data_IF_182787158233
#
_entry.id   IF_182787158233
#
_cell.length_a   1.000
_cell.length_b   1.000
_cell.length_c   1.000
_cell.angle_alpha   90.00
_cell.angle_beta   90.00
_cell.angle_gamma   90.00
#
_symmetry.space_group_name_H-M   'P 1'
#
loop_
_entity.id
_entity.type
_entity.pdbx_description
1 polymer ?
#
# COMPACT_ATOMS: atom_id res chain seq x y z
N UNK A 1 5.89 18.16 10.20
CA UNK A 1 6.17 18.51 8.19
C UNK A 1 6.55 17.54 7.91
N UNK A 2 6.32 17.31 6.55
CA UNK A 2 7.15 15.86 5.65
C UNK A 2 7.70 16.37 4.82
N UNK A 3 8.51 15.51 4.22
CA UNK A 3 9.30 15.44 2.95
C UNK A 3 9.21 13.99 1.79
N UNK A 4 8.42 14.07 0.94
CA UNK A 4 8.34 12.36 0.79
C UNK A 4 10.19 12.46 0.01
N UNK A 5 10.60 11.38 0.02
CA UNK A 5 11.96 10.84 -0.91
C UNK A 5 11.91 9.85 -1.86
N UNK A 6 12.15 10.00 -2.79
CA UNK A 6 12.91 9.00 -3.62
C UNK A 6 13.62 8.06 -3.12
N UNK A 7 13.68 7.18 -4.19
CA UNK A 7 14.23 5.44 -3.61
C UNK A 7 15.33 5.93 -2.97
N UNK A 8 16.15 6.40 -3.95
CA UNK A 8 17.58 7.03 -4.49
C UNK A 8 17.85 7.69 -3.33
N UNK A 9 17.58 8.82 -3.13
CA UNK A 9 17.58 9.98 -1.69
C UNK A 9 17.83 9.28 -0.29
N UNK A 10 16.23 8.33 0.02
CA UNK A 10 16.28 7.53 0.88
C UNK A 10 17.62 6.99 0.87
N UNK A 11 18.24 6.26 0.23
CA UNK A 11 19.19 5.35 0.30
C UNK A 11 20.52 6.22 0.75
N UNK A 12 20.60 7.47 0.07
CA UNK A 12 21.79 8.88 -0.05
C UNK A 12 22.08 8.84 1.70
N UNK A 13 20.18 9.39 2.00
CA UNK A 13 19.85 10.15 3.59
C UNK A 13 20.81 8.58 4.65
N UNK A 14 20.15 7.23 4.39
CA UNK A 14 20.68 6.19 5.11
C UNK A 14 22.12 6.22 5.07
N UNK A 15 22.51 6.09 4.17
CA UNK A 15 23.89 5.99 3.85
C UNK A 15 24.58 7.17 5.17
N UNK A 16 24.08 8.29 4.70
CA UNK A 16 24.69 9.20 5.29
C UNK A 16 24.62 8.71 7.00
N UNK A 17 23.32 8.44 7.34
CA UNK A 17 23.49 8.12 8.65
C UNK A 17 24.27 7.33 9.73
N UNK A 18 24.77 6.20 8.38
CA UNK A 18 25.24 5.28 8.68
C UNK A 18 27.00 5.45 8.85
N UNK A 19 27.31 6.12 7.83
CA UNK A 19 29.09 6.31 7.80
C UNK A 19 28.99 7.53 8.98
N UNK A 20 28.55 8.17 9.26
CA UNK A 20 28.23 9.63 10.47
C UNK A 20 28.08 8.77 11.97
N UNK A 21 27.58 7.86 11.75
CA UNK A 21 27.55 6.90 13.06
C UNK A 21 26.79 7.81 13.88
N UNK A 22 25.22 8.28 13.53
CA UNK A 22 24.19 9.27 13.72
C UNK A 22 23.30 7.72 14.36
N UNK A 23 23.10 8.22 15.66
CA UNK A 23 22.49 7.37 16.22
C UNK A 23 20.77 7.21 16.04
N UNK A 24 20.59 6.21 15.77
CA UNK A 24 18.87 6.24 15.25
C UNK A 24 18.53 4.67 15.80
N UNK A 25 17.10 4.26 15.95
CA UNK A 25 16.60 3.45 16.36
C UNK A 25 15.63 2.79 15.39
N UNK A 26 15.67 1.48 15.23
CA UNK A 26 14.71 0.85 13.65
C UNK A 26 13.72 0.27 14.32
N UNK A 27 12.38 0.98 14.07
CA UNK A 27 10.87 0.33 14.47
C UNK A 27 10.30 -0.34 13.39
N UNK A 28 10.23 -1.83 13.60
CA UNK A 28 9.66 -3.01 13.18
C UNK A 28 8.95 -3.10 12.59
N UNK A 29 7.60 -2.18 12.95
CA UNK A 29 5.79 -1.87 13.07
C UNK A 29 5.75 -1.16 12.10
N UNK A 30 6.56 -0.05 12.29
CA UNK A 30 6.49 0.67 11.13
C UNK A 30 7.20 0.87 10.20
N UNK A 31 7.81 0.40 9.71
CA UNK A 31 9.03 0.34 8.83
C UNK A 31 9.81 1.74 9.07
N UNK A 32 10.87 1.96 10.23
CA UNK A 32 11.23 3.20 10.21
C UNK A 32 11.99 3.65 10.91
N UNK A 33 12.77 4.51 10.86
CA UNK A 33 13.77 5.07 11.52
C UNK A 33 14.15 6.23 12.38
N UNK A 34 14.00 5.94 13.87
CA UNK A 34 13.99 7.14 14.80
C UNK A 34 15.01 7.61 15.02
N UNK A 35 15.27 9.05 14.70
CA UNK A 35 16.33 9.82 14.91
C UNK A 35 16.31 10.27 16.39
N UNK A 36 16.81 9.90 17.65
CA UNK A 36 16.55 10.29 19.17
C UNK A 36 16.94 11.83 19.16
N UNK A 37 16.32 12.43 20.50
CA UNK A 37 17.36 13.69 21.02
C UNK A 37 15.07 13.91 22.25
N UNK A 38 15.60 14.95 22.36
CA UNK A 38 15.18 15.27 23.94
C UNK A 38 13.11 14.99 23.49
N UNK A 39 12.69 14.72 24.75
CA UNK A 39 11.15 14.58 24.43
C UNK A 39 11.09 16.32 24.30
N UNK A 40 11.80 17.31 24.41
CA UNK A 40 11.12 18.61 24.50
C UNK A 40 11.41 19.38 22.83
N UNK A 41 11.96 18.39 22.10
CA UNK A 41 12.53 19.11 20.74
C UNK A 41 11.60 18.02 19.80
N UNK A 42 10.89 17.68 20.30
CA UNK A 42 9.58 16.69 19.04
C UNK A 42 10.83 15.79 17.96
N UNK A 43 9.81 15.02 17.43
CA UNK A 43 9.94 13.73 16.23
C UNK A 43 10.72 14.10 15.22
N UNK A 44 11.57 13.36 14.58
CA UNK A 44 12.45 13.25 13.21
C UNK A 44 12.47 11.79 13.62
N UNK A 45 11.98 11.54 12.31
CA UNK A 45 12.15 9.76 11.48
C UNK A 45 11.94 9.87 10.33
N UNK A 46 12.71 8.70 9.49
CA UNK A 46 12.85 8.16 8.40
C UNK A 46 11.57 7.04 7.88
N UNK A 47 10.79 7.29 7.66
CA UNK A 47 10.14 5.86 6.87
C UNK A 47 10.73 5.41 5.75
N UNK A 48 11.14 4.19 6.17
CA UNK A 48 11.96 3.34 4.48
C UNK A 48 10.80 3.46 3.56
N UNK A 49 11.28 2.95 2.51
CA UNK A 49 11.13 2.19 1.36
C UNK A 49 10.58 0.89 1.82
N UNK A 50 9.63 0.58 1.60
CA UNK A 50 8.88 -0.98 1.75
C UNK A 50 9.56 -1.61 0.58
N UNK A 51 10.64 -1.84 -0.43
CA UNK A 51 11.78 -2.04 -0.54
C UNK A 51 13.22 -2.62 0.05
N UNK A 52 13.22 -2.00 1.10
CA UNK A 52 14.69 -1.81 1.83
C UNK A 52 14.29 -2.67 2.92
N UNK A 53 15.59 -4.08 3.05
CA UNK A 53 14.93 -4.83 3.77
C UNK A 53 15.57 -4.30 5.32
N UNK A 54 14.99 -4.67 6.73
CA UNK A 54 15.29 -4.50 7.66
C UNK A 54 16.88 -4.53 7.88
N UNK A 55 17.22 -3.71 8.73
CA UNK A 55 18.89 -3.70 9.17
C UNK A 55 19.13 -4.95 10.07
N UNK A 56 19.90 -5.61 9.58
CA UNK A 56 20.54 -6.97 10.21
C UNK A 56 22.05 -6.06 11.29
N UNK A 57 22.00 -6.78 12.29
CA UNK A 57 23.10 -6.04 13.14
C UNK A 57 23.63 -4.31 12.89
N UNK A 58 22.21 -3.81 12.73
CA UNK A 58 22.24 -2.42 12.35
C UNK A 58 23.12 -1.90 10.90
N UNK A 59 22.84 -3.02 10.37
CA UNK A 59 23.30 -2.71 8.71
C UNK A 59 22.54 -3.10 7.83
N UNK A 60 21.65 -1.97 6.54
CA UNK A 60 21.12 -2.09 5.95
C UNK A 60 21.73 -2.61 4.81
N UNK A 61 21.19 -3.67 4.43
CA UNK A 61 21.43 -4.26 2.95
C UNK A 61 20.89 -4.33 1.78
N UNK A 62 21.05 -3.50 1.35
CA UNK A 62 20.39 -2.94 -0.53
C UNK A 62 20.39 -4.01 -1.68
N UNK A 63 20.95 -4.76 -1.67
CA UNK A 63 21.21 -6.02 -2.57
C UNK A 63 19.74 -7.27 -1.54
N UNK A 64 19.44 -7.24 -0.78
CA UNK A 64 18.45 -7.71 -0.73
C UNK A 64 16.91 -7.66 -1.66
N UNK A 65 16.69 -8.59 -2.30
CA UNK A 65 15.25 -8.29 -2.97
C UNK A 65 14.19 -8.60 -1.18
N UNK A 66 12.83 -7.96 -1.92
CA UNK A 66 11.74 -7.83 -1.11
C UNK A 66 10.53 -7.96 -1.78
N UNK A 67 10.00 -8.96 -1.99
CA UNK A 67 8.63 -9.38 -2.44
C UNK A 67 7.49 -9.07 -0.77
N UNK A 68 6.43 -8.71 -1.53
CA UNK A 68 5.96 -8.19 -0.22
C UNK A 68 3.79 -8.08 -1.00
N UNK A 69 2.91 -8.24 -0.49
CA UNK A 69 1.46 -7.95 -0.77
C UNK A 69 1.13 -6.53 -0.60
N UNK A 70 0.61 -5.85 -1.36
CA UNK A 70 -0.50 -5.02 -0.87
C UNK A 70 -1.64 -5.44 -0.83
N UNK A 71 -2.57 -5.22 0.74
CA UNK A 71 -4.08 -5.25 0.40
C UNK A 71 -4.49 -4.18 1.38
N UNK A 72 -5.68 -3.14 0.37
CA UNK A 72 -6.65 -2.41 0.05
C UNK A 72 -8.29 -2.62 0.12
N UNK A 73 -8.76 -2.37 1.02
CA UNK A 73 -9.68 -3.01 1.83
C UNK A 73 -11.06 -1.71 1.90
N UNK A 74 -11.89 -1.65 1.31
CA UNK A 74 -12.98 -0.44 2.05
C UNK A 74 -14.25 -1.24 1.71
N UNK A 75 -15.19 -0.54 2.31
CA UNK A 75 -16.96 -1.23 1.65
C UNK A 75 -16.98 -1.40 0.42
N UNK A 76 -16.99 -2.27 -0.11
CA UNK A 76 -17.29 -3.06 -1.18
C UNK A 76 -16.29 -2.99 -2.13
N UNK A 77 -15.31 -2.52 -2.05
CA UNK A 77 -13.79 -2.73 -2.74
C UNK A 77 -12.61 -3.38 -2.13
N UNK A 78 -11.98 -4.12 -3.08
CA UNK A 78 -10.81 -4.44 -2.48
C UNK A 78 -9.70 -4.57 -3.66
N UNK A 79 -8.52 -4.02 -3.71
CA UNK A 79 -7.73 -4.37 -4.37
C UNK A 79 -6.47 -5.27 -3.75
N UNK A 80 -5.74 -6.10 -4.09
CA UNK A 80 -4.23 -6.96 -3.73
C UNK A 80 -3.73 -6.82 -4.97
N UNK A 81 -2.60 -6.98 -4.47
CA UNK A 81 -1.28 -7.07 -5.33
C UNK A 81 -0.09 -7.72 -5.10
N UNK A 82 0.59 -8.98 -5.36
CA UNK A 82 1.68 -9.48 -5.62
C UNK A 82 2.79 -8.61 -5.83
N UNK A 83 3.91 -8.26 -5.40
CA UNK A 83 4.71 -7.45 -6.13
C UNK A 83 6.51 -8.15 -5.56
N UNK A 84 7.20 -8.08 -6.49
CA UNK A 84 8.73 -8.22 -6.50
C UNK A 84 9.78 -7.25 -6.39
N UNK A 85 9.97 -6.76 -5.14
CA UNK A 85 11.35 -5.91 -6.03
C UNK A 85 10.43 -4.30 -6.19
N UNK A 86 9.07 -4.12 -6.07
CA UNK A 86 8.85 -2.88 -6.47
C UNK A 86 7.62 -3.59 -8.15
N UNK A 87 8.09 -3.79 -8.50
CA UNK A 87 6.88 -4.54 -9.53
C UNK A 87 5.84 -4.94 -9.50
N UNK A 88 4.84 -4.79 -9.59
CA UNK A 88 3.44 -5.63 -9.69
C UNK A 88 3.43 -7.13 -10.31
N UNK A 89 3.37 -8.20 -9.79
CA UNK A 89 3.57 -9.10 -10.61
C UNK A 89 2.47 -9.86 -10.70
N UNK A 90 1.11 -9.70 -10.18
CA UNK A 90 -0.23 -10.23 -10.09
C UNK A 90 -0.66 -9.26 -9.25
N UNK A 91 -2.22 -9.15 -9.36
CA UNK A 91 -3.25 -8.09 -8.42
C UNK A 91 -4.92 -8.99 -8.90
N UNK A 92 -5.82 -8.33 -8.23
CA UNK A 92 -7.05 -8.77 -8.20
C UNK A 92 -7.72 -7.81 -8.08
N UNK A 93 -8.31 -7.54 -7.95
CA UNK A 93 -9.59 -6.30 -7.66
C UNK A 93 -11.11 -6.81 -7.56
N UNK A 94 -11.78 -6.85 -6.63
CA UNK A 94 -13.11 -7.60 -6.23
C UNK A 94 -13.86 -6.29 -5.70
N UNK A 95 -15.04 -6.49 -6.29
CA UNK A 95 -15.93 -5.90 -5.84
C UNK A 95 -17.73 -6.40 -5.24
N UNK A 96 -18.37 -6.05 -4.51
CA UNK A 96 -19.29 -6.31 -3.63
C UNK A 96 -20.41 -5.24 -3.17
N UNK A 97 -21.45 -5.42 -3.70
CA UNK A 97 -22.59 -4.76 -3.07
C UNK A 97 -22.92 -4.67 -1.22
N UNK A 98 -22.28 -4.15 -0.68
CA UNK A 98 -22.10 -4.21 0.41
C UNK A 98 -23.05 -3.45 1.32
N UNK A 99 -23.23 -1.65 0.92
CA UNK A 99 -23.84 -0.48 1.19
C UNK A 99 -25.42 0.08 0.45
N UNK A 100 -26.34 0.36 1.01
CA UNK A 100 -27.40 0.38 0.58
C UNK A 100 -26.76 2.43 -0.05
N UNK A 101 -26.86 2.76 -1.34
CA UNK A 101 -26.83 3.71 -2.30
C UNK A 101 -27.30 5.25 -1.45
N UNK A 102 -28.80 4.83 -0.98
CA UNK A 102 -29.47 6.05 -0.25
C UNK A 102 -29.28 6.39 1.41
N UNK A 103 -28.20 5.43 2.03
CA UNK A 103 -27.98 5.70 3.24
C UNK A 103 -27.03 5.78 4.00
N UNK A 104 -25.49 5.72 3.33
CA UNK A 104 -24.37 5.77 4.03
C UNK A 104 -23.67 5.34 4.74
N UNK A 105 -24.62 4.64 5.21
CA UNK A 105 -24.08 4.08 6.88
C UNK A 105 -24.26 1.90 6.39
N UNK A 106 -23.27 1.47 7.18
CA UNK A 106 -23.07 0.24 7.28
C UNK A 106 -24.03 -0.62 7.72
N UNK A 107 -24.45 -1.63 7.08
CA UNK A 107 -25.46 -2.10 7.91
C UNK A 107 -25.18 -3.00 9.07
N UNK A 108 -23.96 -3.44 8.96
CA UNK A 108 -23.22 -3.72 9.89
C UNK A 108 -23.66 -3.34 11.49
N UNK A 109 -23.30 -1.80 11.24
CA UNK A 109 -24.09 -1.24 12.55
C UNK A 109 -25.10 -1.72 13.57
N UNK A 110 -26.01 -1.72 12.21
CA UNK A 110 -27.72 -2.23 12.77
C UNK A 110 -28.09 -3.58 12.92
N UNK A 111 -27.43 -4.74 12.65
CA UNK A 111 -27.89 -5.97 12.56
C UNK A 111 -28.49 -6.29 14.47
N UNK A 112 -27.97 -5.51 15.41
CA UNK A 112 -28.23 -6.32 16.85
C UNK A 112 -28.93 -5.33 17.33
N UNK A 113 -29.91 -4.27 16.78
CA UNK A 113 -31.11 -3.62 17.09
C UNK A 113 -32.27 -3.71 16.72
N UNK A 114 -32.57 -4.56 15.51
CA UNK A 114 -34.23 -4.31 15.70
C UNK A 114 -34.40 -5.85 15.03
N UNK A 115 -35.66 -6.59 15.20
CA UNK A 115 -35.72 -7.86 14.74
C UNK A 115 -35.61 -8.39 12.71
N UNK A 116 -36.36 -9.33 12.84
CA UNK A 116 -36.22 -10.28 11.76
C UNK A 116 -35.91 -9.20 10.63
N UNK A 117 -34.45 -9.63 10.29
CA UNK A 117 -33.96 -9.67 8.93
C UNK A 117 -34.55 -9.02 7.74
N UNK A 118 -34.61 -7.87 7.31
CA UNK A 118 -35.42 -8.39 5.68
C UNK A 118 -34.53 -9.13 4.40
N UNK A 119 -35.26 -9.74 3.68
CA UNK A 119 -34.38 -10.49 2.56
C UNK A 119 -33.26 -9.42 1.89
N UNK A 120 -33.26 -8.40 1.56
CA UNK A 120 -31.90 -7.64 0.96
C UNK A 120 -31.02 -7.24 2.16
N UNK A 121 -30.88 -7.40 3.43
CA UNK A 121 -30.15 -7.26 4.06
C UNK A 121 -29.49 -8.58 4.58
N UNK A 122 -29.94 -9.78 4.18
CA UNK A 122 -29.43 -11.46 4.05
C UNK A 122 -28.63 -11.15 3.07
N UNK A 123 -29.24 -10.96 1.64
CA UNK A 123 -28.45 -10.83 0.98
C UNK A 123 -27.00 -9.78 0.88
N UNK A 124 -27.00 -8.81 1.19
CA UNK A 124 -25.69 -8.10 1.36
C UNK A 124 -24.72 -8.61 2.62
N UNK A 125 -25.35 -9.08 3.57
CA UNK A 125 -24.46 -9.96 4.70
C UNK A 125 -23.94 -11.08 4.08
N UNK A 126 -24.35 -12.41 2.78
CA UNK A 126 -23.65 -12.81 2.17
C UNK A 126 -22.84 -12.55 1.30
N UNK A 127 -23.05 -11.28 0.65
CA UNK A 127 -22.19 -10.74 -0.63
C UNK A 127 -20.77 -10.37 0.12
N UNK A 128 -21.57 -9.69 1.86
CA UNK A 128 -19.23 -9.98 2.38
C UNK A 128 -18.89 -10.50 2.99
N UNK A 129 -20.03 -11.58 2.69
CA UNK A 129 -19.11 -13.09 3.57
C UNK A 129 -18.35 -13.55 2.63
N UNK A 130 -18.73 -13.52 1.17
CA UNK A 130 -18.41 -14.05 0.04
C UNK A 130 -17.08 -13.06 -0.60
N UNK A 131 -17.04 -11.90 -0.45
CA UNK A 131 -16.40 -11.16 -0.24
C UNK A 131 -14.93 -11.17 0.36
N UNK A 132 -14.97 -11.11 1.76
CA UNK A 132 -13.70 -11.59 2.25
C UNK A 132 -13.44 -13.17 2.40
N UNK A 133 -14.38 -14.24 1.94
CA UNK A 133 -13.66 -15.81 1.73
C UNK A 133 -12.81 -15.14 0.49
N UNK A 134 -13.39 -14.54 -0.32
CA UNK A 134 -12.40 -14.44 -2.55
C UNK A 134 -11.25 -13.71 -1.84
N UNK A 135 -11.43 -12.79 -0.96
CA UNK A 135 -10.05 -11.93 -0.97
C UNK A 135 -8.80 -12.58 -0.32
N UNK A 136 -9.27 -13.58 0.98
CA UNK A 136 -8.56 -14.43 2.07
C UNK A 136 -8.17 -15.97 0.69
N UNK A 137 -8.88 -16.26 0.05
CA UNK A 137 -8.74 -17.14 -1.11
C UNK A 137 -7.37 -16.75 -1.82
N UNK A 138 -7.61 -15.77 -2.12
CA UNK A 138 -6.59 -15.02 -3.10
C UNK A 138 -4.97 -14.79 -2.48
N UNK A 139 -5.20 -14.25 -0.86
CA UNK A 139 -4.16 -14.45 -0.31
C UNK A 139 -3.25 -15.33 -0.24
N UNK A 140 -4.06 -16.41 0.06
CA UNK A 140 -3.73 -17.92 0.13
C UNK A 140 -2.89 -18.46 -0.82
N UNK A 141 -3.18 -18.29 -2.13
CA UNK A 141 -3.19 -18.35 -3.79
C UNK A 141 -1.66 -17.99 -3.50
N UNK A 142 -1.48 -16.22 -3.21
CA UNK A 142 0.19 -15.81 -3.03
C UNK A 142 0.89 -16.23 -2.37
N UNK A 143 0.49 -16.66 -0.82
CA UNK A 143 1.33 -17.21 0.09
C UNK A 143 1.72 -18.51 -0.23
N UNK A 144 1.39 -19.38 -1.15
CA UNK A 144 1.30 -21.11 -1.59
C UNK A 144 2.52 -20.75 -2.77
N UNK A 145 2.22 -19.89 -3.64
CA UNK A 145 3.21 -19.45 -4.90
C UNK A 145 4.28 -18.96 -4.58
N UNK A 146 4.21 -18.07 -3.76
CA UNK A 146 5.12 -16.86 -3.35
C UNK A 146 5.76 -16.81 -2.13
N UNK A 147 6.95 -15.93 -2.15
CA UNK A 147 7.44 -15.46 -0.97
C UNK A 147 7.27 -14.10 -1.04
N UNK A 148 7.04 -13.96 0.26
CA UNK A 148 6.20 -12.88 1.40
C UNK A 148 6.56 -12.72 2.41
N UNK A 149 7.71 -11.42 2.14
CA UNK A 149 8.25 -10.85 3.34
C UNK A 149 7.46 -10.01 4.03
N UNK A 150 6.43 -8.97 3.40
CA UNK A 150 6.07 -8.04 4.06
C UNK A 150 4.44 -7.88 3.56
N UNK A 151 3.29 -7.52 4.13
CA UNK A 151 2.20 -7.48 3.92
C UNK A 151 1.85 -5.85 4.09
N UNK A 152 1.69 -4.96 3.21
CA UNK A 152 1.36 -3.80 3.51
C UNK A 152 -0.44 -3.59 3.46
N UNK A 153 -0.94 -3.15 4.54
CA UNK A 153 -2.66 -3.30 4.74
C UNK A 153 -2.94 -2.02 4.96
N UNK A 154 -4.34 -1.61 4.55
CA UNK A 154 -5.41 -0.65 4.49
C UNK A 154 -6.49 -1.13 4.54
N UNK A 155 -6.97 -1.61 5.66
CA UNK A 155 -8.11 -2.01 6.37
C UNK A 155 -8.97 -1.21 7.24
N UNK A 156 -10.17 -0.33 8.09
CA UNK A 156 -10.66 -0.03 8.10
C UNK A 156 -10.64 -1.56 9.42
N UNK A 157 -10.77 -0.60 10.76
CA UNK A 157 -11.17 -1.48 12.31
C UNK A 157 -12.07 -2.02 12.09
N UNK A 158 -13.54 -1.46 11.04
CA UNK A 158 -14.81 -2.06 11.23
C UNK A 158 -14.65 -3.75 10.52
N UNK A 159 -13.69 -3.41 9.40
CA UNK A 159 -13.85 -4.45 8.17
C UNK A 159 -12.71 -5.60 8.79
N UNK A 160 -11.75 -5.24 9.94
CA UNK A 160 -11.02 -6.26 10.33
C UNK A 160 -11.76 -7.52 10.71
N UNK A 161 -12.54 -7.94 11.58
CA UNK A 161 -13.34 -8.64 11.69
C UNK A 161 -13.66 -9.85 11.01
N UNK A 162 -14.21 -9.26 9.99
CA UNK A 162 -14.70 -9.91 8.59
C UNK A 162 -13.63 -10.92 7.92
N UNK A 163 -12.12 -9.74 8.02
CA UNK A 163 -11.28 -10.46 7.21
C UNK A 163 -9.93 -11.39 8.02
N UNK A 164 -10.66 -11.45 9.46
CA UNK A 164 -9.44 -12.72 10.54
C UNK A 164 -10.61 -13.42 10.67
N UNK A 165 -11.85 -13.11 10.67
CA UNK A 165 -12.95 -14.26 11.14
C UNK A 165 -14.14 -14.75 10.36
N UNK A 166 -13.42 -14.32 8.66
CA UNK A 166 -13.69 -15.37 7.40
C UNK A 166 -13.79 -17.01 7.53
N UNK A 167 -14.86 -17.62 7.09
CA UNK A 167 -14.34 -19.01 7.08
C UNK A 167 -13.33 -19.73 6.36
N UNK A 168 -12.49 -18.91 5.30
CA UNK A 168 -11.52 -18.79 4.68
C UNK A 168 -10.79 -18.10 5.32
N UNK A 169 -9.58 -18.91 6.08
CA UNK A 169 -8.70 -17.67 6.71
C UNK A 169 -7.67 -17.26 6.20
N UNK A 170 -7.20 -16.21 6.48
CA UNK A 170 -5.79 -15.42 6.45
C UNK A 170 -4.73 -16.34 6.07
N UNK A 171 -4.12 -16.02 5.47
CA UNK A 171 -2.59 -16.67 5.95
C UNK A 171 -1.56 -16.19 6.63
N UNK A 172 -2.04 -15.26 7.55
CA UNK A 172 -1.48 -14.24 8.60
C UNK A 172 -2.39 -14.24 9.57
N UNK A 173 -1.66 -13.48 10.87
CA UNK A 173 -2.98 -13.49 11.96
C UNK A 173 -2.77 -11.35 12.38
N UNK A 174 -3.38 -11.06 12.91
CA UNK A 174 -3.37 -9.48 13.16
C UNK A 174 -2.33 -8.89 13.70
N UNK A 175 -0.92 -9.82 14.43
CA UNK A 175 0.22 -10.03 15.15
C UNK A 175 1.72 -10.36 13.82
N UNK A 176 1.08 -10.60 12.88
CA UNK A 176 2.30 -11.11 11.69
C UNK A 176 3.11 -9.99 11.64
N UNK A 177 4.49 -10.63 12.24
CA UNK A 177 5.43 -9.28 12.06
C UNK A 177 5.46 -8.68 10.49
N UNK A 178 5.12 -9.38 9.56
CA UNK A 178 5.32 -8.76 8.13
C UNK A 178 4.34 -7.78 7.67
N UNK A 179 2.83 -7.81 9.11
CA UNK A 179 2.04 -6.68 8.74
C UNK A 179 2.32 -5.45 9.41
N UNK A 180 2.36 -4.23 7.77
CA UNK A 180 2.87 -2.93 7.83
C UNK A 180 1.16 -2.24 7.42
N UNK A 181 1.10 -1.50 8.40
CA UNK A 181 -0.20 -0.48 8.46
C UNK A 181 0.19 0.36 7.25
N UNK A 182 -0.66 1.03 6.24
CA UNK A 182 -0.33 1.96 4.96
C UNK A 182 -0.34 3.40 5.88
N UNK A 183 0.44 4.17 5.80
CA UNK A 183 0.52 5.90 6.17
C UNK A 183 0.08 6.92 5.66
N UNK A 184 -1.12 6.32 4.89
CA UNK A 184 -1.88 7.23 4.15
C UNK A 184 -3.15 6.92 4.05
N UNK A 185 -3.99 8.21 3.97
CA UNK A 185 -5.04 7.86 3.58
C UNK A 185 -5.71 7.34 2.28
N UNK A 186 -5.93 5.85 2.10
CA UNK A 186 -6.31 5.10 1.05
C UNK A 186 -7.98 4.88 0.05
N UNK A 187 -8.04 5.94 -1.35
CA UNK A 187 -8.92 6.03 -2.15
C UNK A 187 -10.10 4.67 -2.82
N UNK A 188 -11.01 5.03 -3.14
CA UNK A 188 -11.84 3.53 -3.30
C UNK A 188 -10.23 2.43 -4.30
N UNK A 189 -10.24 1.33 -3.61
CA UNK A 189 -9.68 0.24 -3.63
C UNK A 189 -9.67 -0.22 -5.41
N UNK A 190 -9.21 0.31 -6.41
CA UNK A 190 -8.77 0.11 -7.60
C UNK A 190 -7.18 -0.25 -7.98
N UNK A 191 -7.74 -0.55 -9.38
CA UNK A 191 -5.74 -0.65 -9.43
C UNK A 191 -4.63 0.36 -10.09
N UNK A 192 -5.30 1.11 -10.34
CA UNK A 192 -4.49 2.41 -10.48
C UNK A 192 -4.24 3.02 -8.69
N UNK A 193 -5.29 2.93 -7.59
CA UNK A 193 -4.75 3.67 -6.36
C UNK A 193 -3.98 2.21 -6.08
N UNK A 194 -3.75 0.70 -6.22
CA UNK A 194 -2.96 -0.18 -5.54
C UNK A 194 -1.67 0.38 -6.51
N UNK A 195 -1.01 0.87 -7.30
CA UNK A 195 -0.08 1.18 -8.21
C UNK A 195 0.68 2.75 -7.72
N UNK A 196 -0.75 3.67 -7.29
CA UNK A 196 -0.05 4.52 -6.45
C UNK A 196 0.47 4.23 -5.21
N UNK A 197 -0.38 3.62 -4.74
CA UNK A 197 0.11 3.05 -3.12
C UNK A 197 1.51 2.46 -3.53
N UNK A 198 1.32 1.39 -4.14
CA UNK A 198 2.99 0.92 -3.98
C UNK A 198 4.03 1.94 -4.76
N UNK A 199 3.73 2.81 -5.40
CA UNK A 199 4.58 4.07 -5.73
C UNK A 199 5.21 5.18 -4.67
N UNK A 200 4.10 5.67 -3.90
CA UNK A 200 4.29 5.75 -2.42
C UNK A 200 5.19 5.06 -1.57
N UNK A 201 4.88 3.76 -1.55
CA UNK A 201 5.19 2.73 -0.67
C UNK A 201 6.86 2.31 -0.89
N UNK A 202 7.58 2.60 -2.21
CA UNK A 202 8.61 2.89 -2.73
C UNK A 202 9.56 3.70 -2.04
N UNK A 203 8.85 4.86 -1.87
CA UNK A 203 9.41 6.16 -1.53
C UNK A 203 9.71 6.48 -0.28
N UNK A 204 10.86 6.73 0.51
CA UNK A 204 10.84 7.40 1.55
C UNK A 204 10.17 8.44 2.23
N UNK A 205 10.09 8.45 3.41
CA UNK A 205 9.35 9.88 4.03
C UNK A 205 9.90 10.40 5.21
N UNK A 206 10.89 11.51 5.13
CA UNK A 206 11.28 12.68 6.59
C UNK A 206 10.13 13.33 6.91
N UNK A 207 10.21 12.75 8.27
CA UNK A 207 9.17 13.37 9.03
C UNK A 207 9.52 13.83 10.31
N UNK A 208 8.85 15.28 10.75
CA UNK A 208 9.80 16.34 11.37
C UNK A 208 8.83 17.18 11.98
N UNK A 209 9.10 17.60 13.17
CA UNK A 209 8.55 18.63 13.99
C UNK A 209 8.96 20.03 13.33
N UNK A 210 8.06 21.18 13.48
CA UNK A 210 9.04 22.89 13.83
C UNK A 210 10.06 22.95 14.45
N UNK A 211 10.43 21.97 15.76
CA UNK A 211 11.12 22.29 16.17
C UNK A 211 12.99 21.18 15.76
N UNK A 212 12.26 20.84 14.64
CA UNK A 212 13.32 19.51 14.26
C UNK A 212 13.66 20.38 13.09
N UNK A 213 13.26 21.44 12.30
CA UNK A 213 13.77 21.70 11.26
C UNK A 213 14.66 21.88 10.32
N UNK A 214 15.21 22.66 11.49
CA UNK A 214 16.71 23.12 11.40
C UNK A 214 17.73 21.43 11.32
N UNK A 215 17.65 20.31 11.88
CA UNK A 215 18.13 19.45 11.81
C UNK A 215 17.62 18.33 10.34
N UNK A 216 16.84 18.36 9.93
CA UNK A 216 16.14 18.04 9.03
C UNK A 216 16.68 19.07 7.57
N UNK A 217 16.83 19.90 8.14
CA UNK A 217 17.37 20.86 6.35
C UNK A 217 18.74 20.77 6.39
N UNK A 218 19.70 20.46 7.22
CA UNK A 218 21.06 20.42 7.52
C UNK A 218 21.18 18.79 6.81
N UNK A 219 20.42 17.62 7.12
CA UNK A 219 20.70 16.28 7.00
C UNK A 219 19.67 15.98 5.34
N UNK A 220 18.98 16.64 4.73
CA UNK A 220 18.81 16.95 2.93
C UNK A 220 19.92 17.76 2.30
N UNK A 221 20.38 19.18 3.42
CA UNK A 221 21.48 19.29 2.45
C UNK A 221 22.69 18.27 2.60
N UNK A 222 23.05 18.44 3.54
CA UNK A 222 24.08 16.98 3.56
C UNK A 222 23.95 15.91 2.61
N UNK A 223 22.95 15.90 1.87
CA UNK A 223 23.35 14.50 1.11
C UNK A 223 22.82 14.88 -0.06
N UNK A 224 23.06 16.13 -0.47
CA UNK A 224 22.66 16.98 -1.73
C UNK A 224 20.60 16.24 -2.56
N UNK A 225 19.73 15.57 -1.23
CA UNK A 225 18.46 15.33 -1.68
C UNK A 225 17.56 16.94 -2.15
N UNK A 226 17.60 17.41 -3.60
CA UNK A 226 16.32 18.20 -3.81
C UNK A 226 15.38 17.40 -3.41
N UNK A 227 14.28 18.37 -2.59
CA UNK A 227 13.09 18.27 -1.86
C UNK A 227 11.86 18.39 -3.45
N UNK A 228 11.99 16.94 -3.89
CA UNK A 228 10.59 16.93 -4.60
C UNK A 228 9.35 16.38 -4.03
N UNK A 229 8.75 17.50 -4.16
CA UNK A 229 7.12 17.11 -3.43
C UNK A 229 6.78 16.05 -4.46
N UNK A 230 6.31 15.03 -4.23
CA UNK A 230 5.88 14.04 -4.90
C UNK A 230 4.31 14.20 -4.68
N UNK A 231 3.99 15.02 -6.01
CA UNK A 231 2.22 15.01 -5.79
C UNK A 231 2.02 13.21 -6.60
N UNK A 232 0.93 12.92 -6.40
CA UNK A 232 0.19 11.55 -6.28
C UNK A 232 -1.07 11.85 -7.30
N UNK A 233 -0.62 11.26 -8.73
CA UNK A 233 -1.42 11.50 -9.89
C UNK A 233 -0.60 12.72 -11.45
N UNK A 234 0.73 12.83 -10.61
CA UNK A 234 1.07 14.06 -11.87
C UNK A 234 2.13 12.81 -12.62
N UNK A 235 2.07 12.38 -13.23
CA UNK A 235 2.57 12.25 -14.80
C UNK A 235 3.11 10.62 -14.55
N UNK A 236 2.95 9.65 -14.65
CA UNK A 236 3.18 8.23 -15.91
C UNK A 236 2.00 8.18 -16.47
N UNK A 237 1.96 9.24 -17.20
CA UNK A 237 1.15 8.83 -18.79
C UNK A 237 2.13 8.39 -19.29
N UNK A 238 1.91 6.80 -19.66
CA UNK A 238 2.47 5.88 -20.46
C UNK A 238 1.87 6.53 -21.93
N UNK A 239 3.00 6.98 -22.67
CA UNK A 239 2.92 7.01 -23.92
C UNK A 239 2.75 5.78 -24.09
N UNK A 240 1.06 4.88 -24.14
CA UNK A 240 1.49 4.04 -24.97
C UNK A 240 1.57 4.58 -26.93
N UNK A 241 2.37 4.17 -26.80
CA UNK A 241 2.83 4.56 -28.63
C UNK A 241 1.38 3.69 -29.36
N UNK A 242 0.85 4.39 -30.07
CA UNK A 242 -0.39 4.02 -30.47
C UNK A 242 -0.74 2.53 -31.36
N UNK A 243 -0.73 1.30 -30.95
CA UNK A 243 -0.70 0.41 -32.00
C UNK A 243 -1.24 0.76 -32.98
N UNK A 244 -0.13 0.91 -33.56
CA UNK A 244 -1.06 1.38 -35.09
C UNK A 244 -1.80 -0.19 -35.99
N UNK A 245 -3.10 0.25 -35.40
CA UNK A 245 -3.59 -0.83 -36.25
C UNK A 245 -4.60 -0.13 -37.44
N UNK A 246 -3.35 -0.53 -38.34
CA UNK A 246 -4.35 -0.86 -39.37
C UNK A 246 -5.41 -1.38 -40.05
N UNK A 247 -6.65 -0.75 -40.33
CA UNK A 247 -7.36 -1.70 -41.15
C UNK A 247 -7.06 -2.10 -42.71
N UNK A 248 -7.02 -3.51 -42.45
CA UNK A 248 -7.24 -4.22 -44.24
C UNK A 248 -8.16 -3.48 -44.36
N UNK A 249 -7.83 -2.38 -46.23
CA UNK A 249 -8.87 -2.05 -46.90
C UNK A 249 -9.43 -3.35 -47.53
N UNK A 250 -10.77 -3.91 -46.97
CA UNK A 250 -11.83 -4.78 -47.69
C UNK A 250 -11.62 -3.90 -49.19
N UNK A 251 -10.77 -4.66 -50.17
CA UNK A 251 -10.75 -4.73 -51.51
C UNK A 251 -12.24 -4.96 -52.07
N UNK A 252 -12.86 -3.69 -52.20
CA UNK A 252 -13.85 -3.59 -53.40
C UNK A 252 -13.66 -4.52 -54.21
N UNK A 253 -14.90 -5.82 -53.69
CA UNK A 253 -14.99 -6.61 -55.22
C UNK A 253 -16.36 -5.64 -56.18
N UNK A 254 -15.21 -4.99 -56.96
CA UNK A 254 -16.11 -5.21 -58.39
C UNK A 254 -17.08 -5.71 -59.27
N UNK A 255 -18.08 -5.80 -58.76
CA UNK A 255 -19.21 -6.54 -59.62
C UNK A 255 -19.50 -5.38 -60.66
N UNK A 256 -18.71 -5.16 -61.58
CA UNK A 256 -19.53 -4.99 -63.20
C UNK A 256 -19.97 -6.12 -63.82
N UNK A 257 -21.22 -5.75 -64.21
CA UNK A 257 -21.75 -6.82 -65.18
C UNK A 257 -22.57 -7.70 -64.90
#
# INVERSE_FOLDING_TARGET
MNRILPYESALRLLRYLQEHNIAHEYDHEKHRLLLPGNDAEGQLYLRLPITLAPPVHGKFREDTPVNYVILLIQSGSCAVGYFENGRNYNHKVFRSYMVRKKQGTSQIKYLKTKGKSRAGSRVRLGETIEFFENINERLQEYFEEYEVHRVAISCSKTLLPYLYSSKVETPFDKHDPRLLKIPKHVHTPIYEVLLDTNRYLMSGELVFDETRQQQADELITATGISAQTYIPGEEDTWETEPDEWEPEEDEDDEMEW
#
